data_IF_827629840200
#
_entry.id   IF_827629840200
#
_cell.length_a   1.000
_cell.length_b   1.000
_cell.length_c   1.000
_cell.angle_alpha   90.00
_cell.angle_beta   90.00
_cell.angle_gamma   90.00
#
_symmetry.space_group_name_H-M   'P 1'
#
loop_
_entity.id
_entity.type
_entity.pdbx_description
1 polymer ?
#
# COMPACT_ATOMS: atom_id res chain seq x y z
N UNK A 1 23.22 -26.32 7.52
CA UNK A 1 23.25 -27.64 7.07
C UNK A 1 22.20 -28.75 7.10
N UNK A 2 21.08 -28.22 6.67
CA UNK A 2 19.81 -29.17 6.57
C UNK A 2 20.00 -30.33 5.75
N UNK A 3 20.21 -31.36 6.45
CA UNK A 3 20.58 -33.06 6.00
C UNK A 3 19.18 -33.64 5.38
N UNK A 4 19.41 -33.53 4.08
CA UNK A 4 19.07 -34.15 3.16
C UNK A 4 18.63 -35.42 3.69
N UNK A 5 17.52 -35.96 4.09
CA UNK A 5 16.75 -37.52 4.14
C UNK A 5 16.62 -38.00 2.89
N UNK A 6 17.42 -38.67 1.96
CA UNK A 6 17.35 -39.49 1.20
C UNK A 6 16.45 -40.61 1.49
N UNK A 7 15.45 -40.49 1.54
CA UNK A 7 14.36 -41.93 1.51
C UNK A 7 14.39 -42.51 0.49
N UNK A 8 15.51 -44.02 1.00
CA UNK A 8 15.88 -44.84 -0.18
C UNK A 8 14.65 -46.17 0.01
N UNK A 9 13.85 -45.91 -1.29
CA UNK A 9 12.29 -46.61 -1.76
C UNK A 9 12.81 -48.40 -1.34
N UNK A 10 12.67 -48.51 -0.37
CA UNK A 10 12.32 -50.48 -0.49
C UNK A 10 11.50 -50.73 -0.99
N UNK A 11 11.42 -50.97 -2.58
CA UNK A 11 10.39 -51.89 -3.27
C UNK A 11 9.52 -53.05 -2.20
N UNK A 12 8.64 -53.03 -2.34
CA UNK A 12 8.16 -53.71 -1.53
C UNK A 12 6.64 -54.84 -2.50
N UNK A 13 7.72 -55.54 -2.79
CA UNK A 13 7.01 -56.98 -3.57
C UNK A 13 6.68 -57.38 -2.69
N UNK A 14 5.24 -57.33 -2.71
CA UNK A 14 4.00 -58.65 -2.06
C UNK A 14 3.74 -59.94 -3.19
N UNK A 15 4.38 -60.80 -3.71
CA UNK A 15 3.87 -62.23 -3.90
C UNK A 15 2.65 -62.42 -3.46
N UNK A 16 1.62 -62.96 -4.09
CA UNK A 16 0.49 -63.73 -3.61
C UNK A 16 0.50 -64.96 -4.97
N UNK A 17 0.40 -65.67 -4.14
CA UNK A 17 0.57 -67.25 -4.98
C UNK A 17 -0.43 -67.09 -6.27
N UNK A 18 -1.60 -66.35 -6.30
CA UNK A 18 -2.49 -66.68 -7.21
C UNK A 18 -3.34 -65.09 -7.60
N UNK A 19 -2.41 -64.22 -7.36
CA UNK A 19 -2.76 -63.10 -8.26
C UNK A 19 -1.58 -62.49 -8.76
N UNK A 20 -1.16 -62.17 -10.03
CA UNK A 20 -0.29 -61.57 -10.68
C UNK A 20 0.37 -60.37 -9.53
N UNK A 21 1.59 -60.16 -10.06
CA UNK A 21 2.03 -58.95 -9.35
C UNK A 21 1.38 -57.74 -8.86
N UNK A 22 0.81 -57.18 -8.01
CA UNK A 22 0.32 -55.73 -8.03
C UNK A 22 1.27 -54.50 -7.82
N UNK A 23 1.49 -53.80 -8.65
CA UNK A 23 3.02 -52.85 -8.72
C UNK A 23 2.24 -51.64 -7.77
N UNK A 24 2.03 -51.42 -7.00
CA UNK A 24 1.60 -50.08 -5.99
C UNK A 24 2.63 -48.91 -6.60
N UNK A 25 2.53 -47.87 -7.19
CA UNK A 25 2.96 -46.89 -8.15
C UNK A 25 2.97 -46.30 -6.38
N UNK A 26 4.03 -46.03 -5.56
CA UNK A 26 3.92 -45.18 -4.66
C UNK A 26 4.23 -43.56 -5.15
N UNK A 27 3.60 -42.83 -5.64
CA UNK A 27 3.85 -41.33 -5.95
C UNK A 27 4.58 -40.50 -4.88
N UNK A 28 5.62 -40.24 -4.62
CA UNK A 28 6.22 -39.16 -4.12
C UNK A 28 5.70 -37.81 -4.63
N UNK A 29 5.05 -36.81 -3.86
CA UNK A 29 4.48 -35.79 -3.88
C UNK A 29 5.96 -34.75 -3.64
N UNK A 30 5.87 -33.82 -4.70
CA UNK A 30 7.28 -33.43 -4.57
C UNK A 30 6.75 -32.34 -3.99
N UNK A 31 7.87 -32.46 -2.31
CA UNK A 31 7.86 -30.73 -1.49
C UNK A 31 8.32 -29.46 -2.66
N UNK A 32 7.28 -28.22 -2.66
CA UNK A 32 7.94 -27.29 -2.94
C UNK A 32 7.75 -25.74 -1.93
N UNK A 33 8.76 -25.18 -2.20
CA UNK A 33 9.35 -23.92 -1.03
C UNK A 33 8.37 -22.60 -1.32
N UNK A 34 8.22 -22.12 -0.69
CA UNK A 34 7.73 -20.53 -0.82
C UNK A 34 8.58 -20.08 0.09
N UNK A 35 9.72 -19.09 -0.68
CA UNK A 35 10.61 -18.21 0.34
C UNK A 35 9.66 -16.35 0.39
N UNK A 36 9.24 -16.27 1.49
CA UNK A 36 9.16 -14.89 1.98
C UNK A 36 10.10 -14.39 1.82
N UNK A 37 10.14 -12.66 1.73
CA UNK A 37 11.37 -11.30 1.93
C UNK A 37 10.65 -10.26 2.31
N UNK A 38 10.53 -9.74 3.27
CA UNK A 38 10.67 -8.46 3.71
C UNK A 38 10.52 -7.21 2.90
N UNK A 39 11.61 -7.34 1.93
CA UNK A 39 11.57 -6.21 0.89
C UNK A 39 11.14 -4.76 1.05
N UNK A 40 11.97 -4.51 2.15
CA UNK A 40 11.44 -2.70 2.40
C UNK A 40 13.45 -2.45 2.41
N UNK A 41 13.31 -1.05 2.80
CA UNK A 41 15.02 -0.44 2.55
C UNK A 41 15.61 -0.92 4.00
N UNK A 42 16.62 -1.42 3.89
CA UNK A 42 17.51 -1.75 5.14
C UNK A 42 17.21 -3.49 5.40
N UNK A 43 16.29 -3.75 5.55
CA UNK A 43 15.97 -5.33 5.86
C UNK A 43 16.34 -6.24 4.57
N UNK A 44 17.37 -7.64 5.28
CA UNK A 44 17.31 -9.00 4.39
C UNK A 44 16.40 -9.86 4.59
N UNK A 45 15.48 -9.98 5.81
CA UNK A 45 15.24 -10.92 6.69
C UNK A 45 14.24 -11.54 5.50
N UNK A 46 13.85 -12.87 5.63
CA UNK A 46 13.59 -13.86 4.78
C UNK A 46 12.72 -14.89 5.97
N UNK A 47 11.60 -15.24 4.99
CA UNK A 47 10.78 -16.72 5.83
C UNK A 47 10.62 -17.82 5.02
N UNK A 48 10.40 -18.91 5.11
CA UNK A 48 9.98 -19.90 4.52
C UNK A 48 9.16 -20.60 5.38
N UNK A 49 8.34 -21.26 4.04
CA UNK A 49 7.39 -22.84 4.23
C UNK A 49 7.44 -23.50 2.97
N UNK A 50 6.78 -25.17 3.42
CA UNK A 50 6.75 -25.48 2.33
C UNK A 50 5.66 -26.60 2.27
N UNK A 51 5.07 -27.14 1.20
CA UNK A 51 4.23 -27.81 0.96
C UNK A 51 4.28 -28.54 -0.04
N UNK A 52 3.69 -30.07 -0.12
CA UNK A 52 3.50 -31.06 -1.44
C UNK A 52 2.25 -30.87 -2.10
N UNK A 53 1.26 -29.87 -1.21
CA UNK A 53 -0.05 -29.72 -1.54
C UNK A 53 -0.60 -28.60 -1.78
N UNK A 54 -1.50 -28.00 -2.08
CA UNK A 54 -2.12 -26.94 -1.74
C UNK A 54 -2.68 -26.46 -0.73
N UNK A 55 -2.02 -25.24 -0.10
CA UNK A 55 -2.27 -25.01 1.67
C UNK A 55 -2.30 -23.27 1.50
N UNK A 56 -2.83 -22.76 2.68
CA UNK A 56 -3.00 -21.08 2.91
C UNK A 56 -1.60 -20.77 3.15
N UNK A 57 -1.00 -19.85 2.60
CA UNK A 57 0.12 -18.84 2.64
C UNK A 57 0.30 -18.53 4.72
N UNK A 58 1.41 -19.20 5.19
CA UNK A 58 1.91 -18.61 6.53
C UNK A 58 1.38 -17.16 6.38
N UNK A 59 -0.02 -16.69 7.31
CA UNK A 59 -0.14 -15.00 7.95
C UNK A 59 1.53 -13.79 8.14
N UNK A 60 1.25 -13.18 7.15
CA UNK A 60 2.75 -11.70 7.28
C UNK A 60 2.93 -11.76 8.95
N UNK A 61 1.84 -11.51 9.66
CA UNK A 61 1.61 -11.65 11.08
C UNK A 61 2.60 -12.23 11.61
N UNK A 62 2.62 -13.36 10.93
CA UNK A 62 3.36 -14.82 11.70
C UNK A 62 4.43 -15.10 11.43
N UNK A 63 4.83 -14.07 10.87
CA UNK A 63 6.50 -14.54 9.91
C UNK A 63 7.71 -13.88 10.47
N UNK A 64 7.19 -13.04 11.67
CA UNK A 64 7.88 -12.67 12.76
C UNK A 64 8.11 -11.11 12.81
N UNK A 65 9.05 -10.51 13.40
CA UNK A 65 9.31 -8.86 13.77
C UNK A 65 9.21 -8.27 12.88
N UNK A 66 10.39 -8.63 11.51
CA UNK A 66 11.10 -8.12 10.63
C UNK A 66 10.01 -8.33 9.25
N UNK A 67 8.61 -8.61 9.65
CA UNK A 67 7.40 -8.63 8.68
C UNK A 67 6.14 -8.40 9.03
N UNK A 68 6.54 -7.15 10.18
CA UNK A 68 5.54 -6.05 10.79
C UNK A 68 6.39 -4.72 11.32
N UNK A 69 6.51 -4.20 10.08
CA UNK A 69 7.65 -2.81 10.61
C UNK A 69 6.40 -1.97 10.99
N UNK A 70 6.82 -0.86 12.04
CA UNK A 70 5.92 0.07 12.70
C UNK A 70 5.28 1.00 11.59
N UNK A 71 6.02 1.34 10.90
CA UNK A 71 5.99 2.49 9.73
C UNK A 71 5.40 2.24 8.77
N UNK A 72 5.03 1.03 8.25
CA UNK A 72 4.65 0.62 6.96
C UNK A 72 2.94 -0.36 7.09
N UNK A 73 2.17 -0.66 6.51
CA UNK A 73 1.18 -1.44 6.62
C UNK A 73 1.65 -2.30 5.46
N UNK A 74 1.44 -3.90 5.69
CA UNK A 74 1.34 -4.51 4.38
C UNK A 74 0.28 -4.80 3.82
N UNK A 75 0.39 -4.37 2.12
CA UNK A 75 -0.41 -4.70 0.95
C UNK A 75 -0.77 -5.91 0.88
N UNK A 76 0.42 -6.54 -0.20
CA UNK A 76 0.44 -7.87 -0.46
C UNK A 76 1.80 -8.19 -0.84
N UNK A 77 1.47 -9.67 -1.04
CA UNK A 77 2.92 -10.16 -1.74
C UNK A 77 3.23 -10.03 -3.23
N UNK A 78 3.87 -10.03 -3.47
CA UNK A 78 4.04 -9.84 -5.22
C UNK A 78 5.57 -11.08 -5.57
N UNK A 79 5.59 -11.65 -6.89
CA UNK A 79 7.07 -12.32 -7.09
C UNK A 79 7.91 -11.66 -7.76
N UNK A 80 7.53 -9.50 -8.11
CA UNK A 80 8.51 -9.00 -8.31
C UNK A 80 8.63 -8.36 -7.13
N UNK A 81 10.18 -7.72 -6.72
CA UNK A 81 10.27 -6.79 -5.66
C UNK A 81 9.86 -5.65 -5.53
N UNK A 82 9.39 -5.17 -7.05
CA UNK A 82 9.04 -3.43 -7.20
C UNK A 82 7.32 -3.42 -7.28
N UNK A 83 7.21 -4.71 -7.08
CA UNK A 83 5.21 -5.07 -7.71
C UNK A 83 5.53 -5.00 -8.92
N UNK A 84 4.07 -5.01 -9.32
CA UNK A 84 3.91 -5.34 -10.82
C UNK A 84 4.11 -6.72 -11.13
N UNK A 85 4.58 -7.90 -10.30
CA UNK A 85 4.03 -9.51 -10.51
C UNK A 85 2.92 -9.78 -10.42
N UNK A 86 3.12 -11.06 -10.35
CA UNK A 86 1.49 -11.81 -9.69
C UNK A 86 1.63 -11.27 -8.58
N UNK A 87 0.58 -11.40 -7.74
CA UNK A 87 -0.53 -10.71 -6.60
C UNK A 87 -0.91 -12.68 -5.60
N UNK A 88 -0.28 -12.15 -4.29
CA UNK A 88 -0.87 -13.18 -3.56
C UNK A 88 -1.49 -12.40 -2.59
N UNK A 89 -2.64 -12.17 -1.56
CA UNK A 89 -3.49 -11.75 -0.46
C UNK A 89 -2.69 -12.50 0.82
N UNK A 90 -2.84 -11.83 2.06
CA UNK A 90 -2.18 -12.30 2.91
C UNK A 90 -3.31 -13.36 3.07
N UNK A 91 -2.55 -14.80 3.74
CA UNK A 91 -2.97 -16.30 4.23
C UNK A 91 -4.12 -16.69 3.25
N UNK A 92 -4.05 -16.39 1.60
CA UNK A 92 -4.17 -16.59 0.65
C UNK A 92 -4.11 -18.27 0.58
N UNK A 93 -4.80 -18.64 -0.22
CA UNK A 93 -4.32 -20.44 -1.21
C UNK A 93 -3.30 -20.38 -2.20
N UNK A 94 -2.12 -20.56 -2.01
CA UNK A 94 -0.90 -21.07 -2.85
C UNK A 94 -0.99 -22.30 -2.91
N UNK A 95 -0.80 -22.88 -4.66
CA UNK A 95 -0.60 -24.17 -5.15
C UNK A 95 1.02 -24.42 -5.45
N UNK A 96 1.22 -25.46 -4.25
CA UNK A 96 2.84 -25.65 -3.89
C UNK A 96 3.37 -26.57 -5.57
N UNK A 97 3.29 -26.21 -6.31
CA UNK A 97 3.76 -26.65 -7.66
C UNK A 97 5.44 -26.43 -8.00
N UNK A 98 5.62 -25.08 -7.37
CA UNK A 98 6.71 -24.57 -7.82
C UNK A 98 7.66 -24.27 -6.70
N UNK A 99 9.20 -24.20 -6.37
CA UNK A 99 9.68 -23.09 -5.32
C UNK A 99 9.48 -21.30 -6.11
N UNK A 100 9.08 -20.62 -5.14
CA UNK A 100 8.74 -19.71 -5.04
C UNK A 100 9.11 -18.71 -4.48
N UNK A 101 9.88 -17.27 -4.85
CA UNK A 101 10.30 -16.00 -3.91
C UNK A 101 8.67 -15.09 -3.83
N UNK A 102 7.98 -14.60 -3.04
CA UNK A 102 7.49 -13.87 -2.57
C UNK A 102 8.12 -12.37 -1.93
N UNK A 103 7.62 -11.34 -2.17
CA UNK A 103 8.25 -9.89 -2.14
C UNK A 103 7.33 -9.47 -0.82
N UNK A 104 7.15 -9.24 0.04
CA UNK A 104 5.92 -7.96 0.50
C UNK A 104 5.93 -6.72 -0.30
N UNK A 105 5.01 -6.13 -0.37
CA UNK A 105 4.47 -4.75 -1.02
C UNK A 105 4.18 -4.22 0.35
N UNK A 106 4.42 -2.82 0.72
CA UNK A 106 4.54 -1.95 2.01
C UNK A 106 3.85 -0.96 1.58
N UNK A 107 2.49 -0.58 1.76
CA UNK A 107 2.03 1.25 1.59
C UNK A 107 2.52 1.96 3.04
N UNK A 108 2.50 3.32 3.28
CA UNK A 108 2.58 3.83 4.00
C UNK A 108 1.04 3.99 4.94
N UNK A 109 0.41 4.33 6.09
CA UNK A 109 -0.43 4.05 6.06
C UNK A 109 -1.03 5.30 5.69
N UNK A 110 -2.30 5.53 5.49
CA UNK A 110 -3.12 6.70 4.82
C UNK A 110 -2.91 7.71 5.86
N UNK A 111 -2.97 9.62 5.55
CA UNK A 111 -2.70 10.08 6.13
C UNK A 111 -3.66 11.35 5.20
N UNK A 112 -4.39 11.96 6.46
CA UNK A 112 -5.59 13.09 5.93
C UNK A 112 -4.88 14.42 5.89
N UNK A 113 -4.92 15.25 4.87
CA UNK A 113 -4.73 16.59 4.42
C UNK A 113 -6.56 17.18 4.61
N UNK A 114 -6.54 17.99 5.83
CA UNK A 114 -8.13 18.41 5.59
C UNK A 114 -7.84 20.20 5.30
N UNK A 115 -8.50 20.95 4.21
CA UNK A 115 -8.67 21.95 3.75
C UNK A 115 -9.61 22.63 4.72
N UNK A 116 -9.42 23.87 5.27
CA UNK A 116 -10.98 24.54 5.30
C UNK A 116 -10.55 25.74 4.77
N UNK A 117 -12.32 26.17 4.24
CA UNK A 117 -13.09 27.29 3.13
C UNK A 117 -11.88 28.96 3.86
N UNK A 118 -11.89 29.19 5.62
CA UNK A 118 -11.83 30.46 6.14
C UNK A 118 -12.34 31.40 5.61
N UNK A 119 -13.57 31.09 4.73
CA UNK A 119 -13.94 32.76 4.49
C UNK A 119 -14.64 33.49 5.19
N UNK A 120 -15.02 32.92 7.00
CA UNK A 120 -15.58 33.59 8.25
C UNK A 120 -14.85 32.90 9.15
N UNK A 121 -14.64 33.34 10.38
CA UNK A 121 -14.12 33.05 11.17
C UNK A 121 -15.02 32.02 11.84
N UNK A 122 -14.81 30.51 12.50
CA UNK A 122 -15.45 29.59 12.43
C UNK A 122 -15.84 29.17 11.68
N UNK A 123 -15.90 28.92 10.22
CA UNK A 123 -16.19 28.56 9.35
C UNK A 123 -16.19 27.25 8.83
N UNK A 124 -17.62 25.72 8.98
CA UNK A 124 -17.11 25.23 9.42
C UNK A 124 -16.86 24.12 8.16
N UNK A 125 -17.19 24.92 6.92
CA UNK A 125 -17.14 24.29 5.42
C UNK A 125 -15.40 23.30 5.49
N UNK A 126 -15.31 22.55 5.43
CA UNK A 126 -14.12 21.80 5.20
C UNK A 126 -14.57 20.71 3.54
N UNK A 127 -13.00 20.59 3.48
CA UNK A 127 -12.91 19.17 2.32
C UNK A 127 -11.59 18.55 2.68
N UNK A 128 -11.52 17.51 2.12
CA UNK A 128 -10.24 16.40 2.76
C UNK A 128 -9.73 15.41 1.57
N UNK A 129 -8.47 15.55 1.55
CA UNK A 129 -7.71 14.83 0.68
C UNK A 129 -6.65 13.69 1.67
N UNK A 130 -7.07 12.08 1.12
CA UNK A 130 -6.20 11.18 1.27
C UNK A 130 -5.72 10.40 0.74
N UNK A 131 -4.06 10.58 1.30
CA UNK A 131 -3.07 10.13 0.56
C UNK A 131 -2.26 8.34 1.05
N UNK A 132 -1.27 7.64 0.62
CA UNK A 132 -0.52 7.20 1.62
C UNK A 132 1.14 7.44 0.74
N UNK A 133 1.37 8.46 0.30
CA UNK A 133 2.63 8.85 -0.41
C UNK A 133 2.57 10.01 -1.02
N UNK A 134 3.51 10.44 -1.16
CA UNK A 134 3.97 11.90 -2.04
C UNK A 134 2.94 11.77 -3.18
N UNK A 135 2.44 12.88 -3.00
CA UNK A 135 1.38 13.63 -4.04
C UNK A 135 1.12 15.04 -3.91
N UNK A 136 0.35 15.94 -5.35
CA UNK A 136 -0.01 16.76 -5.18
C UNK A 136 -1.35 17.00 -4.21
N UNK A 137 -1.24 18.18 -3.63
CA UNK A 137 -2.72 18.90 -3.21
C UNK A 137 -3.67 18.41 -3.64
N UNK A 138 -4.91 18.40 -3.46
CA UNK A 138 -5.87 18.48 -4.11
C UNK A 138 -6.37 19.87 -4.62
N UNK A 139 -6.51 20.53 -6.16
CA UNK A 139 -6.54 21.99 -6.64
C UNK A 139 -8.11 22.29 -5.99
N UNK A 140 -7.60 24.14 -5.48
CA UNK A 140 -9.25 24.28 -5.17
C UNK A 140 -10.44 24.00 -5.57
N UNK A 141 -10.15 24.27 -6.79
CA UNK A 141 -11.14 24.12 -7.74
C UNK A 141 -11.64 22.70 -8.07
N UNK A 142 -11.32 21.93 -7.42
CA UNK A 142 -11.99 20.42 -7.77
C UNK A 142 -12.40 20.11 -5.83
N UNK A 143 -12.02 20.63 -4.92
CA UNK A 143 -12.68 20.31 -3.92
C UNK A 143 -13.79 20.45 -3.34
N UNK A 144 -14.43 19.09 -2.75
CA UNK A 144 -16.11 18.75 -2.58
C UNK A 144 -15.98 18.98 -0.80
N UNK A 145 -17.17 19.89 -0.53
CA UNK A 145 -17.91 20.40 -1.24
C UNK A 145 -17.22 22.47 -1.76
N UNK A 146 -17.02 22.95 -2.97
CA UNK A 146 -16.87 23.77 -3.13
C UNK A 146 -16.79 24.92 -2.24
N UNK A 147 -15.24 25.49 -2.59
CA UNK A 147 -15.25 26.58 -1.61
C UNK A 147 -15.57 28.33 -2.15
N UNK A 148 -16.28 29.47 -1.84
CA UNK A 148 -16.38 30.24 -2.15
C UNK A 148 -16.60 31.49 -1.06
N UNK A 149 -15.76 32.51 -1.70
CA UNK A 149 -15.71 34.26 -0.30
C UNK A 149 -16.00 35.08 -1.18
N UNK A 150 -17.48 35.02 -1.64
CA UNK A 150 -18.14 36.36 -2.50
C UNK A 150 -17.12 37.53 -3.00
N UNK A 151 -16.64 38.17 -3.71
CA UNK A 151 -16.03 39.23 -3.39
C UNK A 151 -14.12 39.25 -3.81
N UNK A 152 -14.14 37.79 -3.17
CA UNK A 152 -12.28 37.30 -3.05
C UNK A 152 -12.08 36.30 -4.27
N UNK A 153 -10.88 35.92 -4.47
CA UNK A 153 -10.20 34.81 -5.43
C UNK A 153 -9.21 34.36 -4.06
N UNK A 154 -9.49 33.18 -4.60
CA UNK A 154 -8.21 31.95 -3.68
C UNK A 154 -6.93 32.38 -4.21
N UNK A 155 -5.79 32.40 -3.28
CA UNK A 155 -4.55 32.85 -3.39
C UNK A 155 -3.38 31.78 -3.05
N UNK A 156 -3.99 31.57 -2.15
CA UNK A 156 -2.86 30.43 -1.56
C UNK A 156 -3.30 29.21 -0.21
N UNK A 157 -2.82 28.04 0.17
CA UNK A 157 -3.41 27.36 1.23
C UNK A 157 -2.37 27.84 2.04
N UNK A 158 -2.24 27.56 3.61
CA UNK A 158 -1.69 28.25 4.64
C UNK A 158 -1.52 27.31 5.55
N UNK A 159 -1.14 27.26 6.80
CA UNK A 159 -1.32 26.27 8.26
C UNK A 159 -1.81 26.84 8.90
N UNK A 160 -1.33 28.06 9.29
CA UNK A 160 -2.45 29.21 10.20
C UNK A 160 -3.85 30.20 8.72
N UNK A 161 -4.85 29.85 9.73
CA UNK A 161 -6.02 31.21 9.20
C UNK A 161 -5.71 32.28 9.26
N UNK A 162 -4.44 33.00 9.65
CA UNK A 162 -4.00 34.44 9.71
C UNK A 162 -2.76 34.39 8.61
N UNK A 163 -2.67 33.30 8.17
CA UNK A 163 -1.54 33.39 7.27
C UNK A 163 -0.04 33.77 7.50
N UNK A 164 0.19 33.49 8.74
CA UNK A 164 1.61 33.77 9.82
C UNK A 164 1.94 31.88 9.72
N UNK A 165 1.70 30.98 9.28
CA UNK A 165 2.30 29.98 8.84
C UNK A 165 2.45 29.63 7.29
N UNK A 166 2.81 28.19 7.30
CA UNK A 166 3.87 27.70 6.12
C UNK A 166 2.61 27.83 4.91
N UNK A 167 3.26 28.55 3.92
CA UNK A 167 1.88 28.37 2.87
C UNK A 167 2.56 27.52 1.56
N UNK A 168 1.16 26.97 0.93
CA UNK A 168 1.80 25.64 -0.10
C UNK A 168 0.93 26.52 -1.25
N UNK A 169 1.24 26.50 -2.68
CA UNK A 169 0.76 26.60 -3.70
C UNK A 169 -0.54 25.60 -3.68
N UNK A 170 -1.60 26.20 -4.42
CA UNK A 170 -2.52 25.31 -5.16
C UNK A 170 -1.93 24.02 -5.85
N UNK A 171 -2.25 23.21 -5.75
CA UNK A 171 -1.81 21.63 -6.23
C UNK A 171 0.05 21.62 -6.02
N UNK A 172 0.36 21.85 -4.65
CA UNK A 172 1.82 22.00 -4.36
C UNK A 172 1.89 20.22 -3.80
N UNK A 173 3.43 19.87 -4.35
CA UNK A 173 3.23 18.21 -3.39
C UNK A 173 3.39 18.21 -2.12
N UNK A 174 2.76 17.03 -1.61
CA UNK A 174 3.00 17.09 -0.19
C UNK A 174 3.41 15.67 0.26
N UNK A 175 4.03 15.21 1.28
CA UNK A 175 4.75 13.81 1.30
C UNK A 175 3.45 13.17 2.25
N UNK A 176 2.63 13.42 2.83
CA UNK A 176 1.52 12.75 3.28
C UNK A 176 1.95 11.70 4.23
N UNK A 177 2.83 12.64 5.01
CA UNK A 177 4.08 11.61 6.29
C UNK A 177 3.15 11.88 7.46
N UNK A 178 2.49 13.24 7.85
CA UNK A 178 1.61 13.98 8.60
C UNK A 178 -0.08 14.08 8.43
N UNK A 179 -0.56 14.00 9.30
CA UNK A 179 -2.02 15.16 9.09
C UNK A 179 -1.28 16.76 9.09
N UNK A 180 -2.12 17.19 8.09
CA UNK A 180 -2.12 18.67 8.08
C UNK A 180 -3.61 19.53 8.01
N UNK A 181 -3.66 20.35 8.77
CA UNK A 181 -4.49 21.37 8.63
C UNK A 181 -4.39 22.34 7.39
N UNK A 182 -4.90 22.80 6.25
CA UNK A 182 -4.77 23.69 5.73
C UNK A 182 -6.01 24.83 5.32
N UNK A 183 -5.76 26.26 6.03
CA UNK A 183 -6.63 27.41 5.47
C UNK A 183 -6.40 27.94 4.37
N UNK A 184 -7.60 28.01 3.29
CA UNK A 184 -7.80 29.43 2.36
C UNK A 184 -7.03 30.44 3.10
N UNK A 185 -6.10 30.83 1.95
CA UNK A 185 -6.34 32.42 2.07
C UNK A 185 -6.81 33.02 0.92
N UNK A 186 -7.21 34.33 0.84
CA UNK A 186 -7.95 34.91 -0.06
C UNK A 186 -7.50 36.52 0.06
N UNK A 187 -7.36 36.76 -1.51
CA UNK A 187 -7.50 38.35 -1.92
C UNK A 187 -9.13 38.78 -2.32
N UNK A 188 -8.79 40.44 -2.39
CA UNK A 188 -10.18 41.25 -2.64
C UNK A 188 -9.87 41.03 -4.10
N UNK A 189 -11.37 40.87 -4.91
CA UNK A 189 -11.25 40.87 -6.24
C UNK A 189 -11.27 42.34 -6.84
N UNK A 190 -10.58 42.64 -7.44
CA UNK A 190 -9.97 44.34 -8.21
C UNK A 190 -10.92 44.15 -9.58
N UNK A 191 -12.63 45.11 -9.17
CA UNK A 191 -13.07 45.23 -10.40
C UNK A 191 -12.87 46.63 -10.68
N UNK A 192 -12.24 46.93 -12.24
CA UNK A 192 -12.43 48.14 -12.51
C UNK A 192 -13.74 48.71 -13.23
N UNK A 193 -14.31 49.60 -12.80
CA UNK A 193 -15.55 49.73 -13.62
C UNK A 193 -14.95 51.17 -14.36
N UNK A 194 -15.27 51.06 -15.38
CA UNK A 194 -14.83 51.81 -16.61
C UNK A 194 -15.99 53.05 -16.36
N UNK A 195 -15.88 53.30 -15.58
CA UNK A 195 -17.02 54.75 -15.43
C UNK A 195 -16.05 55.79 -16.25
N UNK A 196 -16.44 55.71 -18.05
CA UNK A 196 -17.02 57.15 -18.33
C UNK A 196 -16.19 57.98 -18.74
N UNK A 197 -15.10 57.25 -19.47
CA UNK A 197 -13.84 58.09 -20.43
C UNK A 197 -14.60 58.33 -21.04
N UNK A 198 -15.45 59.63 -21.49
CA UNK A 198 -15.60 60.28 -22.84
C UNK A 198 -13.89 60.84 -23.27
N UNK A 199 -13.39 60.36 -23.84
CA UNK A 199 -12.76 61.45 -24.57
C UNK A 199 -13.29 62.59 -25.89
#
# INVERSE_FOLDING_TARGET
>A
MTKLLRLLLATVGFTFPFFGTISAEATSSQVHVVTFVANYFGTTATASESSAVAALLTPVSQLGPAFNPSTFGFSEWSTNPSGGGQIYQDSSSYNFSSDVTLYAQWMYPNVTVTFAENASPGDPVTASQTENKSSNLDSEASLVPSFTKPGWTFENWNTSPDGSGTPYLDGATYGFAAPLLLYAQWAPTISFDPNGGIG
#
